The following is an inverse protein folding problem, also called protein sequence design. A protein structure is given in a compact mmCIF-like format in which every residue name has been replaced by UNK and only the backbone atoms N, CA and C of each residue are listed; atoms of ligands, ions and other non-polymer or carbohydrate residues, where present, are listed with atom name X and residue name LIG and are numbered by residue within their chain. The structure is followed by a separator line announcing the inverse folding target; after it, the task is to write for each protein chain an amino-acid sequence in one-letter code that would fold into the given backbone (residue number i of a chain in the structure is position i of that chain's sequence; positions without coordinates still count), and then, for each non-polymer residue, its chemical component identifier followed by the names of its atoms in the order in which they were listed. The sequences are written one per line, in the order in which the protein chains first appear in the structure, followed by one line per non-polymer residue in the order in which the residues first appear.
data_IF_325801228846
#
_entry.id   IF_325801228846
#
_cell.length_a   1.000
_cell.length_b   1.000
_cell.length_c   1.000
_cell.angle_alpha   90.00
_cell.angle_beta   90.00
_cell.angle_gamma   90.00
#
_symmetry.space_group_name_H-M   'P 1'
#
loop_
_entity.id
_entity.type
_entity.pdbx_description
1 polymer ?
#
# COMPACT_ATOMS: atom_id res chain seq x y z
N UNK A 1 6.07 -13.88 -17.10
CA UNK A 1 4.95 -13.74 -15.69
C UNK A 1 5.82 -14.58 -14.53
N UNK A 2 6.67 -13.35 -13.65
CA UNK A 2 6.99 -14.63 -12.61
C UNK A 2 5.72 -14.37 -11.38
N UNK A 3 5.95 -15.32 -10.49
CA UNK A 3 4.70 -15.56 -9.76
C UNK A 3 4.25 -14.56 -8.65
N UNK A 4 5.08 -13.81 -8.50
CA UNK A 4 4.84 -12.35 -7.97
C UNK A 4 4.53 -11.23 -8.76
N UNK A 5 4.68 -11.83 -10.00
CA UNK A 5 3.88 -10.54 -11.28
C UNK A 5 2.16 -10.74 -11.43
N UNK A 6 2.37 -12.49 -11.16
CA UNK A 6 0.98 -13.17 -11.59
C UNK A 6 0.14 -12.56 -10.09
N UNK A 7 0.76 -12.73 -9.00
CA UNK A 7 -0.01 -12.81 -7.50
C UNK A 7 -0.31 -11.08 -7.46
N UNK A 8 0.47 -10.01 -7.72
CA UNK A 8 0.70 -8.70 -8.09
C UNK A 8 -0.68 -8.66 -8.88
N UNK A 9 -0.61 -9.15 -10.30
CA UNK A 9 -2.03 -9.15 -11.29
C UNK A 9 -3.34 -9.56 -11.01
N UNK A 10 -3.23 -10.81 -10.19
CA UNK A 10 -4.98 -11.57 -9.67
C UNK A 10 -5.35 -11.56 -8.70
N UNK A 11 -4.95 -10.87 -7.72
CA UNK A 11 -5.19 -10.58 -6.14
C UNK A 11 -6.12 -9.89 -6.25
N UNK A 12 -7.40 -9.72 -5.28
CA UNK A 12 -8.42 -9.14 -5.18
C UNK A 12 -8.86 -8.72 -3.88
N UNK A 13 -9.47 -7.43 -3.81
CA UNK A 13 -9.59 -6.50 -2.65
C UNK A 13 -9.93 -7.60 -1.18
N UNK A 14 -10.44 -8.59 -1.25
CA UNK A 14 -11.05 -9.76 -0.37
C UNK A 14 -10.49 -10.60 -0.20
N UNK A 15 -9.18 -10.40 -0.72
CA UNK A 15 -8.05 -11.72 -0.87
C UNK A 15 -7.14 -11.21 0.44
N UNK A 16 -7.15 -9.84 0.49
CA UNK A 16 -6.07 -9.22 1.58
C UNK A 16 -6.87 -8.85 3.23
N UNK A 17 -6.10 -9.67 4.15
CA UNK A 17 -6.63 -9.59 5.43
C UNK A 17 -6.72 -7.79 5.84
N UNK A 18 -6.86 -6.95 5.90
CA UNK A 18 -6.67 -6.03 5.85
C UNK A 18 -7.32 -5.27 7.25
N UNK A 19 -8.19 -6.03 8.48
CA UNK A 19 -8.02 -5.59 9.25
C UNK A 19 -6.97 -6.61 10.74
N UNK A 20 -5.58 -7.15 9.95
CA UNK A 20 -4.91 -7.78 10.54
C UNK A 20 -3.39 -7.07 9.91
N UNK A 21 -3.46 -6.28 9.02
CA UNK A 21 -2.54 -5.25 8.75
C UNK A 21 -2.37 -4.34 8.93
N UNK A 22 -1.08 -3.68 9.26
CA UNK A 22 -1.04 -2.44 10.22
C UNK A 22 -0.53 -1.22 9.17
N UNK A 23 -1.11 -0.20 10.05
CA UNK A 23 -0.92 1.45 9.29
C UNK A 23 0.29 2.00 10.82
N UNK A 24 0.45 3.11 10.39
CA UNK A 24 0.60 4.35 11.52
C UNK A 24 0.00 4.43 12.17
N UNK A 25 -1.26 4.31 12.14
CA UNK A 25 -2.59 4.80 12.87
C UNK A 25 -3.23 3.70 13.21
N UNK A 26 -2.88 2.83 13.03
CA UNK A 26 -3.63 1.48 13.42
C UNK A 26 -3.67 0.29 12.59
N UNK A 27 -4.73 -0.29 11.99
CA UNK A 27 -5.07 -1.07 11.06
C UNK A 27 -5.33 -0.70 9.62
N UNK A 28 -5.28 -1.35 8.94
CA UNK A 28 -6.18 -1.09 7.65
C UNK A 28 -7.76 -1.49 7.30
N UNK A 29 -8.21 -2.05 8.32
CA UNK A 29 -9.47 -1.93 7.81
C UNK A 29 -10.46 -1.08 7.54
N UNK A 30 -10.07 -0.11 6.86
CA UNK A 30 -11.26 0.81 6.04
C UNK A 30 -10.37 0.67 4.51
N UNK A 31 -9.51 0.24 4.14
CA UNK A 31 -8.35 0.68 2.96
C UNK A 31 -9.61 0.34 1.80
N UNK A 32 -10.14 -1.39 2.13
CA UNK A 32 -11.63 -1.55 1.18
C UNK A 32 -12.72 -0.45 0.70
N UNK A 33 -13.02 0.17 2.12
CA UNK A 33 -14.17 1.57 1.60
C UNK A 33 -13.09 2.67 0.52
N UNK A 34 -11.94 3.14 1.57
CA UNK A 34 -11.28 3.81 0.78
C UNK A 34 -11.29 3.75 -0.92
N UNK A 35 -10.72 2.76 -1.25
CA UNK A 35 -10.29 1.98 -2.56
C UNK A 35 -12.09 2.03 -3.18
N UNK A 36 -13.19 1.90 -2.70
CA UNK A 36 -14.10 2.07 -3.24
C UNK A 36 -14.60 3.25 -3.76
N UNK A 37 -14.37 4.28 -2.76
CA UNK A 37 -14.48 6.17 -3.50
C UNK A 37 -13.92 6.11 -4.50
N UNK A 38 -12.81 5.65 -4.32
CA UNK A 38 -11.32 6.30 -5.44
C UNK A 38 -11.94 5.88 -6.68
N UNK A 39 -12.46 4.49 -6.66
CA UNK A 39 -12.80 4.10 -8.35
C UNK A 39 -14.26 4.27 -8.71
N UNK A 40 -15.18 4.67 -7.80
CA UNK A 40 -16.14 5.49 -8.18
C UNK A 40 -15.81 6.87 -8.78
N UNK A 41 -15.41 7.54 -8.57
CA UNK A 41 -14.63 8.74 -8.76
C UNK A 41 -16.01 9.95 -8.95
N UNK A 42 -17.09 10.36 -8.13
CA UNK A 42 -18.38 11.04 -8.64
C UNK A 42 -18.18 11.88 -7.39
N UNK A 43 -17.72 11.63 -6.43
CA UNK A 43 -17.86 12.71 -4.96
C UNK A 43 -16.63 13.02 -4.75
N UNK A 44 -16.23 14.47 -5.06
CA UNK A 44 -14.88 15.02 -4.97
C UNK A 44 -14.58 14.93 -3.59
N UNK A 45 -15.24 15.87 -2.40
CA UNK A 45 -14.90 15.53 -1.04
C UNK A 45 -14.46 14.18 -0.89
N UNK A 46 -14.92 13.42 -0.64
CA UNK A 46 -15.36 11.80 -0.13
C UNK A 46 -14.09 11.32 -0.82
N UNK A 47 -13.71 11.56 -2.26
CA UNK A 47 -12.14 10.96 -2.80
C UNK A 47 -11.16 12.10 -1.89
N UNK A 48 -10.89 13.10 -1.60
CA UNK A 48 -10.06 14.02 -1.43
C UNK A 48 -9.94 12.99 0.36
N UNK A 49 -10.48 12.91 1.30
CA UNK A 49 -10.67 12.17 2.24
C UNK A 49 -10.61 10.97 2.09
N UNK A 50 -10.34 10.23 0.96
CA UNK A 50 -9.94 8.67 0.89
C UNK A 50 -8.41 8.65 0.60
N UNK A 51 -7.93 9.92 -0.12
CA UNK A 51 -6.83 9.73 -0.54
C UNK A 51 -5.96 10.37 0.56
N UNK A 52 -6.47 11.11 1.31
CA UNK A 52 -5.63 11.78 2.42
C UNK A 52 -5.54 10.51 3.51
N UNK A 53 -6.51 10.21 3.99
CA UNK A 53 -6.12 8.89 5.02
C UNK A 53 -5.54 7.49 3.78
N UNK A 54 -5.21 6.91 3.14
CA UNK A 54 -4.52 6.39 2.32
C UNK A 54 -2.92 6.19 2.15
N UNK A 55 -3.05 7.71 1.61
CA UNK A 55 -1.44 8.57 1.57
C UNK A 55 -0.66 8.69 3.25
N UNK A 56 -1.29 8.88 3.79
CA UNK A 56 -0.60 9.24 5.48
C UNK A 56 -0.90 7.24 6.14
N UNK A 57 -1.08 6.77 5.55
CA UNK A 57 -1.26 5.21 6.13
C UNK A 57 -0.51 4.26 5.41
N UNK A 58 0.02 4.66 4.39
CA UNK A 58 0.74 3.54 3.47
C UNK A 58 2.12 4.50 3.19
N UNK A 59 2.50 5.80 3.72
CA UNK A 59 3.47 5.79 4.36
C UNK A 59 3.67 7.11 5.38
N UNK A 60 4.43 6.83 5.87
CA UNK A 60 5.18 8.01 7.44
C UNK A 60 6.23 8.23 7.80
N UNK A 61 7.19 9.44 7.35
CA UNK A 61 8.46 10.20 7.65
C UNK A 61 9.22 8.66 6.69
N UNK A 62 9.22 8.25 5.81
CA UNK A 62 9.80 7.37 4.77
C UNK A 62 9.94 5.74 5.40
N UNK A 63 8.97 5.75 6.32
CA UNK A 63 8.19 4.42 6.59
C UNK A 63 7.12 3.40 6.40
N UNK A 64 7.23 2.24 5.49
CA UNK A 64 6.18 1.90 5.13
C UNK A 64 5.72 0.73 6.01
N UNK A 65 4.53 0.61 6.31
CA UNK A 65 3.85 -0.57 6.92
C UNK A 65 3.17 -1.69 6.27
N UNK A 66 2.95 -2.40 7.01
CA UNK A 66 2.71 -4.28 6.66
C UNK A 66 1.12 -4.16 5.34
N UNK A 67 0.40 -2.81 5.75
CA UNK A 67 -0.55 -3.08 4.18
C UNK A 67 -0.44 -1.97 3.64
N UNK A 68 1.00 -0.98 3.00
CA UNK A 68 1.69 -0.50 2.19
C UNK A 68 1.52 -1.17 0.57
N UNK A 69 2.62 -2.01 0.35
CA UNK A 69 2.60 -3.16 -0.66
C UNK A 69 1.43 -3.61 -1.25
N UNK A 70 0.26 -3.80 -0.06
CA UNK A 70 -1.00 -4.39 -0.91
C UNK A 70 -1.79 -3.08 -0.91
N UNK A 71 -1.81 -2.48 -0.28
CA UNK A 71 -2.46 -0.72 -0.99
C UNK A 71 -2.02 -0.59 -2.49
N UNK A 72 -0.54 -0.17 -2.57
CA UNK A 72 0.05 0.10 -3.79
C UNK A 72 -0.42 -0.46 -5.16
N UNK A 73 -0.50 -2.07 -5.03
CA UNK A 73 -1.59 -2.76 -6.42
C UNK A 73 -2.58 -2.20 -6.50
N UNK A 74 -3.68 -1.61 -5.35
CA UNK A 74 -5.09 -1.50 -5.88
C UNK A 74 -4.88 0.73 -6.10
N UNK A 75 -3.85 0.80 -5.70
CA UNK A 75 -3.53 2.27 -6.03
C UNK A 75 -3.38 2.25 -7.35
N UNK A 76 -2.32 1.65 -7.97
CA UNK A 76 -1.90 1.23 -9.38
C UNK A 76 -2.77 1.02 -10.08
N UNK A 77 -3.64 0.47 -9.97
CA UNK A 77 -4.87 -0.06 -10.80
C UNK A 77 -5.83 0.97 -10.63
N UNK A 78 -6.20 1.99 -9.54
CA UNK A 78 -7.32 3.24 -9.74
C UNK A 78 -6.64 4.46 -10.70
N UNK A 79 -4.85 4.11 -10.47
CA UNK A 79 -4.26 5.55 -10.83
C UNK A 79 -4.67 4.87 -12.20
N UNK A 80 -4.26 3.78 -13.08
CA UNK A 80 -4.50 3.75 -14.39
C UNK A 80 -6.31 3.99 -15.02
N UNK A 81 -7.28 3.08 -14.22
CA UNK A 81 -8.44 3.40 -14.51
C UNK A 81 -8.86 5.47 -14.57
N UNK A 82 -8.21 6.26 -13.62
CA UNK A 82 -8.54 7.61 -13.44
C UNK A 82 -7.51 8.32 -14.47
N UNK A 83 -6.70 7.96 -15.22
CA UNK A 83 -5.91 8.41 -16.33
C UNK A 83 -6.76 8.16 -17.75
N UNK A 84 -7.30 7.17 -18.10
CA UNK A 84 -8.43 6.60 -19.15
C UNK A 84 -9.45 7.76 -18.67
N UNK A 85 -9.71 8.10 -17.48
CA UNK A 85 -10.70 8.93 -17.86
C UNK A 85 -10.58 10.23 -17.74
N UNK A 86 -9.83 11.25 -17.32
CA UNK A 86 -9.18 12.36 -16.61
C UNK A 86 -9.29 13.39 -17.70
N UNK A 87 -9.86 12.71 -19.11
CA UNK A 87 -10.26 13.70 -19.99
C UNK A 87 -11.66 14.70 -20.05
N UNK A 88 -12.64 13.76 -19.46
CA UNK A 88 -13.80 13.78 -19.08
C UNK A 88 -14.59 14.15 -17.87
N UNK A 89 -13.42 14.08 -17.13
CA UNK A 89 -13.62 13.95 -15.52
C UNK A 89 -12.44 14.45 -14.46
N UNK A 90 -12.88 15.78 -13.96
CA UNK A 90 -11.74 16.67 -12.81
C UNK A 90 -11.73 15.80 -11.92
N UNK A 91 -12.54 14.81 -11.27
CA UNK A 91 -12.20 14.16 -10.14
C UNK A 91 -11.14 12.76 -10.61
N UNK A 92 -11.48 12.30 -12.06
CA UNK A 92 -10.74 11.60 -12.24
C UNK A 92 -9.09 12.02 -12.63
N UNK A 93 -9.08 13.15 -13.10
CA UNK A 93 -7.70 14.22 -12.95
C UNK A 93 -7.22 14.58 -12.04
N UNK A 94 -7.63 14.76 -10.94
CA UNK A 94 -7.30 15.00 -9.39
C UNK A 94 -6.83 13.47 -9.23
N UNK A 95 -7.79 12.54 -9.00
CA UNK A 95 -7.11 11.42 -8.50
C UNK A 95 -5.52 10.94 -9.09
N UNK A 96 -5.56 10.93 -10.65
CA UNK A 96 -4.27 11.13 -11.17
C UNK A 96 -2.91 11.63 -10.82
N UNK A 97 -3.35 12.94 -10.63
CA UNK A 97 -2.16 13.96 -10.17
C UNK A 97 -1.79 13.22 -8.67
N UNK A 98 -2.50 13.25 -8.23
CA UNK A 98 -2.55 12.56 -6.58
C UNK A 98 -1.84 11.77 -6.06
N UNK A 99 -2.07 10.29 -7.18
CA UNK A 99 -1.55 9.42 -7.44
C UNK A 99 -0.25 8.92 -7.37
N UNK A 100 -0.15 10.14 -8.72
CA UNK A 100 1.34 10.68 -9.11
C UNK A 100 2.21 10.97 -8.19
N UNK A 101 1.89 12.05 -7.23
CA UNK A 101 2.60 12.32 -6.43
C UNK A 101 3.41 11.79 -5.38
N UNK A 102 2.06 10.85 -4.94
CA UNK A 102 2.57 9.87 -4.14
C UNK A 102 3.35 8.59 -4.54
N UNK A 103 2.97 8.05 -5.63
CA UNK A 103 4.42 7.03 -5.96
C UNK A 103 5.39 7.66 -6.23
N UNK A 104 5.66 9.45 -6.83
CA UNK A 104 6.98 9.60 -6.95
C UNK A 104 7.69 9.34 -5.05
N UNK A 105 6.79 9.88 -4.16
CA UNK A 105 7.42 10.10 -2.68
C UNK A 105 7.47 8.41 -2.61
N UNK A 106 6.78 7.33 -2.59
CA UNK A 106 6.98 5.80 -2.65
C UNK A 106 8.18 5.62 -3.16
N UNK A 107 8.87 5.73 -4.23
CA UNK A 107 10.27 5.35 -5.07
C UNK A 107 10.93 5.75 -4.28
N UNK A 108 11.12 7.37 -3.97
CA UNK A 108 12.12 8.01 -3.18
C UNK A 108 12.19 7.20 -1.52
N UNK A 109 10.94 6.74 -1.34
CA UNK A 109 11.37 6.33 0.36
C UNK A 109 11.84 4.50 -0.25
N UNK A 110 11.25 3.66 -1.02
CA UNK A 110 12.00 2.93 -1.70
C UNK A 110 13.75 3.15 -2.07
N UNK A 111 13.77 4.14 -2.53
CA UNK A 111 15.44 4.33 -2.87
C UNK A 111 15.91 4.26 -1.55
N UNK A 112 15.49 5.23 -0.69
CA UNK A 112 16.27 5.52 0.55
C UNK A 112 16.05 4.04 1.50
N UNK A 113 15.29 3.18 1.77
CA UNK A 113 15.28 2.16 2.44
C UNK A 113 16.60 0.48 1.56
N UNK A 114 16.60 0.94 0.25
CA UNK A 114 17.45 0.07 -0.31
C UNK A 114 18.88 0.49 -0.06
N UNK A 115 19.38 2.09 0.20
CA UNK A 115 20.67 2.30 0.73
C UNK A 115 21.03 1.85 2.19
N UNK A 116 20.22 1.41 3.03
CA UNK A 116 20.07 1.31 4.07
C UNK A 116 20.86 -0.39 4.52
N UNK A 117 20.84 -0.63 5.85
CA UNK A 117 21.26 -2.36 6.29
C UNK A 117 19.85 -2.51 6.34
N UNK A 118 20.06 -4.17 5.70
CA UNK A 118 18.40 -4.37 5.40
C UNK A 118 18.66 -5.64 5.51
N UNK A 119 18.04 -6.92 5.82
CA UNK A 119 17.72 -7.99 5.79
C UNK A 119 17.21 -9.03 3.83
N UNK A 120 17.83 -9.79 3.61
CA UNK A 120 16.80 -9.88 2.25
C UNK A 120 15.01 -10.32 2.67
N UNK A 121 14.66 -9.74 1.39
CA UNK A 121 13.13 -9.79 1.23
C UNK A 121 13.03 -11.36 1.35
N UNK A 122 11.11 -11.35 1.84
CA UNK A 122 11.00 -12.95 1.66
C UNK A 122 10.93 -13.25 0.26
N UNK A 123 11.03 -14.51 0.45
CA UNK A 123 10.77 -15.19 -1.37
C UNK A 123 9.52 -15.02 -2.05
N UNK A 124 8.58 -14.68 -1.41
CA UNK A 124 7.49 -14.23 -2.45
C UNK A 124 6.19 -13.43 -1.54
N UNK A 125 6.05 -12.35 -2.33
CA UNK A 125 4.91 -10.68 -2.22
C UNK A 125 3.73 -11.60 -1.07
N UNK A 126 3.33 -13.29 -1.33
CA UNK A 126 2.21 -13.62 -0.34
C UNK A 126 2.79 -13.82 0.80
N UNK A 127 3.90 -14.09 0.91
CA UNK A 127 4.62 -14.61 2.03
C UNK A 127 4.73 -13.39 3.62
N UNK A 128 4.23 -11.92 2.85
CA UNK A 128 3.78 -11.26 4.12
C UNK A 128 2.74 -11.74 4.34
N UNK A 129 1.64 -12.57 4.07
CA UNK A 129 0.40 -12.49 4.74
C UNK A 129 0.48 -13.85 5.44
N UNK A 130 1.34 -14.48 5.76
CA UNK A 130 1.84 -15.30 7.10
C UNK A 130 1.24 -15.42 8.26
N UNK A 131 0.75 -16.45 8.79
CA UNK A 131 -0.09 -16.07 9.72
C UNK A 131 0.47 -15.57 11.14
N UNK A 132 2.16 -16.14 11.16
CA UNK A 132 3.07 -15.38 12.39
C UNK A 132 3.71 -14.36 11.93
N UNK A 133 3.04 -13.01 10.82
CA UNK A 133 3.04 -12.20 10.49
C UNK A 133 2.06 -11.32 10.46
N UNK A 134 0.71 -11.39 10.49
CA UNK A 134 -0.99 -10.96 11.05
C UNK A 134 -0.69 -10.35 12.43
N UNK A 135 -1.67 -9.48 12.23
CA UNK A 135 -2.18 -9.22 13.78
C UNK A 135 -3.31 -10.04 14.33
N UNK A 136 -3.92 -9.98 15.49
CA UNK A 136 -4.85 -10.56 15.59
C UNK A 136 -6.16 -10.76 15.04
N UNK A 137 -6.67 -11.21 14.75
CA UNK A 137 -7.66 -11.58 14.04
C UNK A 137 -9.10 -10.24 14.44
N UNK A 138 -9.22 -10.42 16.10
CA UNK A 138 -10.19 -9.42 16.82
C UNK A 138 -8.99 -8.84 17.51
N UNK A 139 -9.20 -7.23 16.33
CA UNK A 139 -9.16 -5.93 16.94
C UNK A 139 -9.28 -5.54 18.53
N UNK A 140 -7.59 -5.44 19.41
CA UNK A 140 -7.53 -5.17 20.29
C UNK A 140 -6.75 -4.12 20.73
N UNK A 141 -7.01 -2.60 21.38
CA UNK A 141 -6.15 -1.75 21.27
C UNK A 141 -5.24 -1.98 22.41
N UNK A 142 -5.13 -2.57 23.71
CA UNK A 142 -4.02 -2.87 25.05
C UNK A 142 -3.70 -4.00 24.09
N UNK A 143 -3.72 -4.84 23.30
CA UNK A 143 -2.77 -6.06 22.83
C UNK A 143 -2.08 -5.85 21.74
N UNK A 144 -3.03 -4.61 20.79
CA UNK A 144 -2.22 -4.28 19.51
C UNK A 144 -1.14 -3.08 20.51
N UNK A 145 -0.64 -2.50 21.31
CA UNK A 145 -0.38 -1.30 22.40
C UNK A 145 1.32 -2.03 22.50
N UNK A 146 0.86 -3.35 23.25
CA UNK A 146 1.59 -3.90 24.04
C UNK A 146 2.71 -4.66 23.16
N UNK A 147 1.89 -5.13 21.58
CA UNK A 147 3.07 -5.76 20.67
C UNK A 147 3.81 -4.37 20.13
N UNK A 148 3.54 -3.43 19.77
CA UNK A 148 4.39 -2.16 19.65
C UNK A 148 5.55 -1.74 20.86
N UNK A 149 5.46 -2.49 21.92
CA UNK A 149 5.90 -2.16 22.83
C UNK A 149 7.88 -3.31 22.80
N UNK A 150 7.33 -4.49 22.13
CA UNK A 150 8.28 -5.45 21.70
C UNK A 150 9.64 -4.85 20.79
N UNK A 151 10.70 -5.86 21.09
CA UNK A 151 11.81 -5.05 20.79
C UNK A 151 11.74 -5.31 18.81
N UNK A 152 11.21 -6.70 18.51
CA UNK A 152 10.88 -7.42 17.65
C UNK A 152 9.70 -7.18 16.60
N UNK A 153 9.26 -6.09 16.80
CA UNK A 153 7.50 -6.05 15.67
C UNK A 153 7.56 -6.52 14.57
N UNK A 154 8.38 -6.15 14.17
CA UNK A 154 8.72 -6.94 12.49
C UNK A 154 10.40 -7.71 12.59
N UNK A 155 10.29 -8.52 12.01
CA UNK A 155 11.23 -9.39 11.39
C UNK A 155 12.18 -8.58 10.14
N UNK A 156 13.26 -9.03 10.07
CA UNK A 156 13.75 -7.70 9.12
C UNK A 156 13.55 -7.91 8.00
N UNK A 157 13.24 -9.39 7.63
CA UNK A 157 13.01 -9.89 6.18
C UNK A 157 11.68 -9.78 5.64
N UNK A 158 10.99 -9.66 6.84
CA UNK A 158 9.48 -8.93 6.48
C UNK A 158 9.42 -7.48 6.34
N UNK A 159 10.34 -6.72 7.27
CA UNK A 159 9.91 -5.45 6.97
C UNK A 159 10.68 -4.65 5.74
N UNK A 160 11.40 -5.53 5.29
CA UNK A 160 12.28 -4.55 4.27
C UNK A 160 11.20 -5.14 2.98
N UNK A 161 10.50 -6.49 3.34
CA UNK A 161 9.56 -7.20 1.82
C UNK A 161 8.46 -5.77 1.77
N UNK A 162 8.74 -4.84 2.48
CA UNK A 162 6.89 -3.90 2.60
C UNK A 162 7.84 -2.60 1.52
N UNK A 163 9.55 -2.75 1.95
CA UNK A 163 9.89 -1.74 0.27
C UNK A 163 10.18 -2.00 -0.72
N UNK A 164 10.54 -3.58 -0.94
CA UNK A 164 11.14 -4.73 -1.99
C UNK A 164 10.06 -4.62 -2.84
N UNK A 165 8.74 -4.88 -2.04
CA UNK A 165 7.10 -5.70 -2.78
C UNK A 165 6.77 -4.12 -3.41
N UNK A 166 6.64 -2.90 -2.60
CA UNK A 166 6.44 -1.56 -2.94
C UNK A 166 7.26 -1.43 -4.15
N UNK A 167 8.29 -1.52 -4.38
CA UNK A 167 8.95 -1.26 -5.45
C UNK A 167 8.13 -2.26 -6.69
N UNK A 168 8.33 -3.78 -6.40
CA UNK A 168 7.97 -4.10 -7.47
C UNK A 168 6.38 -3.63 -8.23
N UNK A 169 5.45 -3.57 -7.41
CA UNK A 169 4.38 -2.71 -7.13
C UNK A 169 4.37 -1.90 -8.34
N UNK A 170 5.39 -0.48 -7.47
CA UNK A 170 5.45 0.76 -9.00
C UNK A 170 6.35 0.42 -10.38
N UNK A 171 7.50 -0.74 -9.96
CA UNK A 171 7.91 -0.96 -11.40
C UNK A 171 6.87 -1.47 -12.70
N UNK A 172 5.37 -2.26 -11.74
CA UNK A 172 4.47 -2.25 -12.67
C UNK A 172 3.75 -1.14 -13.75
N UNK A 173 4.37 0.25 -13.16
CA UNK A 173 3.56 1.13 -14.00
C UNK A 173 4.69 2.27 -14.16
N UNK A 174 5.71 2.07 -14.19
CA UNK A 174 6.63 2.83 -14.46
C UNK A 174 6.75 3.52 -15.52
N UNK A 175 6.39 3.03 -16.50
CA UNK A 175 6.12 3.91 -18.28
C UNK A 175 5.24 4.82 -17.86
N UNK A 176 4.54 4.56 -17.12
CA UNK A 176 2.97 5.40 -17.07
C UNK A 176 3.35 6.54 -16.17
N UNK A 177 4.48 6.48 -15.76
CA UNK A 177 4.71 8.08 -14.44
C UNK A 177 5.68 8.41 -15.20
N UNK A 178 6.17 8.36 -16.72
CA UNK A 178 6.87 9.05 -17.73
C UNK A 178 6.21 10.10 -18.04
N UNK A 179 5.36 10.41 -18.00
CA UNK A 179 3.92 11.20 -19.09
C UNK A 179 3.43 12.60 -18.40
#
# INVERSE_FOLDING_TARGET
MTENEHYIATLTVNDVPWHRLTTPYGRATEFPRYFAVLEAMDDLAAVKDALYELEINTEHQGTFWHATPFAMIFLVRIFRRARVAQADSEIARMIAERLLEHFQLIAECVRMGEEMEHAAPLPHFSDMLREEYLWSEVYDEEEDELRWEDDDVFPADLFYSFYYYAAQVLASCEGELKQ
#
